data_IF_492979414963
#
_entry.id   IF_492979414963
#
_cell.length_a   1.000
_cell.length_b   1.000
_cell.length_c   1.000
_cell.angle_alpha   90.00
_cell.angle_beta   90.00
_cell.angle_gamma   90.00
#
_symmetry.space_group_name_H-M   'P 1'
#
loop_
_entity.id
_entity.type
_entity.pdbx_description
1 polymer ?
#
# COMPACT_ATOMS: atom_id res chain seq x y z
N UNK A 1 4.82 49.28 15.75
CA UNK A 1 4.62 48.63 16.61
C UNK A 1 3.48 47.78 17.30
N UNK A 2 2.19 48.14 17.02
CA UNK A 2 0.94 47.72 17.50
C UNK A 2 0.42 47.49 16.00
N UNK A 3 0.95 47.32 14.89
CA UNK A 3 0.57 46.12 13.79
C UNK A 3 1.09 45.27 13.53
N UNK A 4 2.57 45.16 14.22
CA UNK A 4 3.35 43.74 14.70
C UNK A 4 2.68 42.67 15.69
N UNK A 5 2.11 43.29 16.62
CA UNK A 5 1.61 43.06 18.23
C UNK A 5 0.37 41.91 16.92
N UNK A 6 -0.32 42.75 16.50
CA UNK A 6 -1.43 42.58 15.94
C UNK A 6 -1.47 41.48 15.16
N UNK A 7 -0.61 41.45 13.91
CA UNK A 7 -0.18 40.50 13.25
C UNK A 7 0.92 39.26 13.64
N UNK A 8 0.82 38.85 14.44
CA UNK A 8 1.58 37.82 15.43
C UNK A 8 0.13 37.42 16.36
N UNK A 9 -0.58 37.96 17.42
CA UNK A 9 -1.93 37.63 17.81
C UNK A 9 -2.78 36.60 16.53
N UNK A 10 -3.16 37.67 15.27
CA UNK A 10 -4.00 36.58 14.45
C UNK A 10 -2.95 35.64 13.76
N UNK A 11 -1.87 35.62 13.56
CA UNK A 11 -0.99 34.05 13.30
C UNK A 11 -1.19 33.32 14.27
N UNK A 12 -0.88 33.74 15.24
CA UNK A 12 -1.40 32.46 16.87
C UNK A 12 -2.75 31.99 17.13
N UNK A 13 -3.64 33.32 16.85
CA UNK A 13 -5.00 32.60 16.53
C UNK A 13 -5.39 31.35 15.72
N UNK A 14 -5.03 32.17 14.52
CA UNK A 14 -4.80 31.23 12.80
C UNK A 14 -4.13 29.71 13.44
N UNK A 15 -2.94 29.46 13.88
CA UNK A 15 -2.33 28.66 14.02
C UNK A 15 -2.74 27.36 15.16
N UNK A 16 -4.02 28.05 15.80
CA UNK A 16 -4.67 27.44 17.19
C UNK A 16 -5.60 26.65 16.07
N UNK A 17 -6.37 27.76 15.62
CA UNK A 17 -7.40 26.64 14.84
C UNK A 17 -7.07 26.13 13.54
N UNK A 18 -5.85 26.08 13.09
CA UNK A 18 -5.16 25.00 11.96
C UNK A 18 -4.99 23.87 12.62
N UNK A 19 -4.40 24.21 13.82
CA UNK A 19 -3.00 22.74 13.85
C UNK A 19 -3.14 22.00 15.48
N UNK A 20 -4.10 23.06 16.12
CA UNK A 20 -4.20 22.54 17.69
C UNK A 20 -5.93 21.93 17.73
N UNK A 21 -6.55 23.27 17.43
CA UNK A 21 -7.72 23.18 17.89
C UNK A 21 -8.36 20.99 16.96
N UNK A 22 -8.13 21.31 16.11
CA UNK A 22 -8.01 19.75 15.54
C UNK A 22 -8.06 18.45 15.98
N UNK A 23 -7.29 18.97 16.95
CA UNK A 23 -6.13 17.54 17.80
C UNK A 23 -7.19 17.37 18.97
N UNK A 24 -8.55 18.11 18.99
CA UNK A 24 -9.42 17.52 20.13
C UNK A 24 -10.61 16.82 19.40
N UNK A 25 -10.96 16.50 18.37
CA UNK A 25 -11.71 15.81 17.29
C UNK A 25 -12.34 14.71 18.07
N UNK A 26 -11.54 13.74 18.70
CA UNK A 26 -11.86 12.74 19.55
C UNK A 26 -12.61 13.13 20.84
N UNK A 27 -11.78 13.53 21.74
CA UNK A 27 -12.51 14.26 22.92
C UNK A 27 -13.99 14.63 22.66
N UNK A 28 -14.16 15.49 21.27
CA UNK A 28 -15.89 15.94 21.14
C UNK A 28 -16.46 15.31 21.02
N UNK A 29 -15.92 13.62 20.58
CA UNK A 29 -16.82 12.56 20.70
C UNK A 29 -16.95 11.73 21.50
N UNK A 30 -16.52 11.91 22.48
CA UNK A 30 -16.07 11.35 23.86
C UNK A 30 -15.23 9.84 23.36
N UNK A 31 -14.60 9.92 22.49
CA UNK A 31 -13.67 8.82 21.91
C UNK A 31 -12.39 8.89 22.84
N UNK A 32 -12.00 8.09 23.24
CA UNK A 32 -10.69 7.82 23.83
C UNK A 32 -9.35 8.42 23.15
N UNK A 33 -8.50 9.25 22.94
CA UNK A 33 -7.17 9.37 22.31
C UNK A 33 -6.10 9.77 23.26
N UNK A 34 -5.07 9.58 22.71
CA UNK A 34 -3.27 10.62 23.67
C UNK A 34 -3.35 11.44 23.82
N UNK A 35 -1.78 11.96 23.79
CA UNK A 35 -1.69 13.73 23.83
C UNK A 35 -0.80 13.64 22.46
N UNK A 36 -1.51 14.01 21.22
CA UNK A 36 -1.13 13.92 20.42
C UNK A 36 0.16 15.17 20.22
N UNK A 37 0.90 15.15 19.43
CA UNK A 37 2.17 16.35 19.06
C UNK A 37 1.44 17.48 18.50
N UNK A 38 1.12 18.66 18.71
CA UNK A 38 1.08 20.44 18.18
C UNK A 38 0.94 19.77 16.43
N UNK A 39 1.94 19.02 16.14
CA UNK A 39 1.95 19.65 14.68
C UNK A 39 2.06 17.83 13.54
N UNK A 40 3.01 16.87 14.61
CA UNK A 40 2.85 15.31 13.95
C UNK A 40 2.27 14.29 14.53
N UNK A 41 0.59 15.07 15.32
CA UNK A 41 0.10 13.97 15.80
C UNK A 41 0.66 12.97 16.98
N UNK A 42 0.40 11.71 16.74
CA UNK A 42 0.78 10.62 17.36
C UNK A 42 1.97 9.80 16.75
N UNK A 43 2.36 10.45 15.41
CA UNK A 43 3.15 9.48 14.12
C UNK A 43 4.48 10.11 14.61
N UNK A 44 4.75 11.89 15.59
CA UNK A 44 6.33 12.37 15.35
C UNK A 44 7.02 11.20 16.02
N UNK A 45 7.43 10.43 16.29
CA UNK A 45 8.60 9.71 16.93
C UNK A 45 8.08 8.48 15.50
N UNK A 46 7.60 8.49 14.86
CA UNK A 46 7.58 7.70 13.68
C UNK A 46 8.69 8.81 12.94
N UNK A 47 8.18 10.05 12.60
CA UNK A 47 8.49 10.70 11.54
C UNK A 47 10.37 10.91 12.02
N UNK A 48 10.74 10.85 13.09
CA UNK A 48 11.84 11.17 13.67
C UNK A 48 12.70 9.74 13.11
N UNK A 49 12.46 8.99 13.19
CA UNK A 49 12.87 7.42 12.99
C UNK A 49 13.10 6.63 14.37
N UNK A 50 12.55 7.09 15.54
CA UNK A 50 12.74 6.64 16.52
C UNK A 50 11.93 5.72 17.34
N UNK A 51 10.76 5.60 16.80
CA UNK A 51 10.17 4.11 16.39
C UNK A 51 9.48 3.97 15.23
N UNK A 52 9.73 2.56 15.44
CA UNK A 52 8.80 1.80 14.16
C UNK A 52 7.35 2.00 13.97
N UNK A 53 6.68 2.00 13.02
CA UNK A 53 5.21 2.56 12.80
C UNK A 53 4.51 0.60 13.56
N UNK A 54 5.41 -0.13 13.48
CA UNK A 54 4.90 -1.47 14.26
C UNK A 54 5.09 -1.04 15.84
N UNK A 55 5.73 -0.57 16.17
CA UNK A 55 5.64 -0.33 17.98
C UNK A 55 4.96 0.98 18.00
N UNK A 56 4.48 1.93 16.83
CA UNK A 56 3.46 2.90 17.36
C UNK A 56 2.24 2.40 17.42
N UNK A 57 2.14 1.05 16.68
CA UNK A 57 0.44 0.43 16.11
C UNK A 57 0.51 -0.47 17.82
N UNK A 58 1.50 -1.01 17.97
CA UNK A 58 1.28 -1.89 19.36
C UNK A 58 1.20 -0.80 20.46
N UNK A 59 1.96 -0.13 20.91
CA UNK A 59 1.25 0.92 22.04
C UNK A 59 0.06 1.32 21.88
N UNK A 60 -0.52 2.06 20.51
CA UNK A 60 -2.00 2.46 20.45
C UNK A 60 -2.90 1.30 20.92
N UNK A 61 -2.82 0.17 20.47
CA UNK A 61 -3.29 -1.10 20.82
C UNK A 61 -3.21 -1.58 22.25
N UNK A 62 -2.61 -1.44 22.87
CA UNK A 62 -2.39 -1.20 24.28
C UNK A 62 -2.67 -0.47 25.71
N UNK A 63 -3.01 1.07 24.42
CA UNK A 63 -3.16 2.37 25.33
C UNK A 63 -4.72 1.82 25.33
N UNK A 64 -5.45 2.19 26.89
CA UNK A 64 -6.79 1.91 27.03
C UNK A 64 -6.96 0.60 27.08
N UNK A 65 -6.73 -0.38 27.89
CA UNK A 65 -7.01 -1.48 28.26
C UNK A 65 -9.08 -1.74 28.04
N UNK A 66 -9.47 -2.56 27.26
CA UNK A 66 -10.71 -3.22 27.43
C UNK A 66 -11.74 -1.75 26.39
N UNK A 67 -11.21 -1.24 25.80
CA UNK A 67 -11.49 -0.08 24.38
C UNK A 67 -11.56 -0.97 23.35
N UNK A 68 -13.26 -0.84 22.50
CA UNK A 68 -13.56 -1.30 21.42
C UNK A 68 -12.64 -0.80 20.20
N UNK A 69 -11.97 0.69 20.56
CA UNK A 69 -11.46 1.92 19.49
C UNK A 69 -11.18 2.72 20.03
N UNK A 70 -9.81 3.34 19.49
CA UNK A 70 -9.02 4.27 19.98
C UNK A 70 -8.60 5.68 19.10
N UNK A 71 -8.72 6.29 19.32
CA UNK A 71 -8.75 7.64 18.41
C UNK A 71 -6.86 8.29 18.54
N UNK A 72 -6.48 8.31 16.84
CA UNK A 72 -5.23 8.75 16.71
C UNK A 72 -5.09 10.17 15.97
N UNK A 73 -3.77 10.83 15.54
CA UNK A 73 -3.74 11.94 14.93
C UNK A 73 -2.54 11.19 14.23
N UNK A 74 -2.70 11.19 12.46
CA UNK A 74 -1.24 11.41 11.89
C UNK A 74 -1.74 13.05 11.69
N UNK A 75 -0.80 13.88 12.19
CA UNK A 75 -0.70 15.15 12.35
C UNK A 75 -1.98 15.87 12.98
N UNK A 76 -2.71 16.40 11.69
CA UNK A 76 -4.37 16.94 12.41
C UNK A 76 -5.71 16.19 11.91
N UNK A 77 -4.89 15.10 11.27
CA UNK A 77 -6.00 14.01 10.56
C UNK A 77 -6.21 13.46 11.62
N UNK A 78 -7.79 12.99 12.03
CA UNK A 78 -7.88 11.84 12.93
C UNK A 78 -8.28 10.34 11.74
N UNK A 79 -7.65 9.54 13.32
CA UNK A 79 -7.77 8.02 12.29
C UNK A 79 -8.67 7.52 13.91
N UNK A 80 -9.38 6.50 13.32
CA UNK A 80 -9.65 5.99 14.53
C UNK A 80 -8.75 4.03 14.31
N UNK A 81 -8.10 3.74 15.57
CA UNK A 81 -8.43 2.03 15.38
C UNK A 81 -8.75 1.57 16.09
N UNK A 82 -9.39 0.19 15.23
CA UNK A 82 -10.52 -0.42 15.21
C UNK A 82 -9.33 -1.90 16.22
N UNK A 83 -10.11 -1.80 17.32
CA UNK A 83 -9.78 -2.98 18.19
C UNK A 83 -10.21 -4.26 18.79
N UNK A 84 -11.96 -4.12 18.33
CA UNK A 84 -12.41 -5.22 18.20
C UNK A 84 -13.11 -6.31 17.07
N UNK A 85 -13.16 -7.54 16.87
CA UNK A 85 -13.41 -8.12 15.73
C UNK A 85 -14.72 -8.20 15.29
N UNK A 86 -15.75 -7.32 16.01
CA UNK A 86 -17.11 -7.55 15.88
C UNK A 86 -17.39 -6.07 14.86
N UNK A 87 -16.81 -5.00 15.39
CA UNK A 87 -16.27 -3.72 14.71
C UNK A 87 -16.19 -3.68 14.07
N UNK A 88 -14.86 -4.14 13.05
CA UNK A 88 -13.82 -4.74 12.22
C UNK A 88 -14.73 -4.95 11.17
N UNK A 89 -15.74 -6.26 11.06
CA UNK A 89 -16.71 -7.02 10.83
C UNK A 89 -17.47 -6.03 10.20
N UNK A 90 -18.13 -5.79 10.86
CA UNK A 90 -19.08 -4.87 10.51
C UNK A 90 -18.70 -3.52 9.75
N UNK A 91 -18.28 -2.76 9.74
CA UNK A 91 -16.89 -1.65 8.98
C UNK A 91 -16.64 -2.79 7.64
N UNK A 92 -16.14 -3.60 7.57
CA UNK A 92 -15.18 -4.51 6.33
C UNK A 92 -16.65 -4.99 5.24
N UNK A 93 -17.26 -5.33 6.35
CA UNK A 93 -18.04 -6.68 5.66
C UNK A 93 -19.80 -6.06 5.23
N UNK A 94 -20.29 -5.37 6.50
CA UNK A 94 -21.65 -5.28 6.43
C UNK A 94 -22.03 -4.26 5.94
N UNK A 95 -21.22 -2.85 6.67
CA UNK A 95 -21.37 -1.65 6.18
C UNK A 95 -20.24 -1.16 5.29
N UNK A 96 -19.54 -2.22 4.65
CA UNK A 96 -18.69 -1.82 3.29
C UNK A 96 -19.06 -0.81 2.27
N UNK A 97 -20.16 -0.86 1.74
CA UNK A 97 -20.61 0.11 0.54
C UNK A 97 -20.73 2.33 1.48
N UNK A 98 -20.47 2.26 2.85
CA UNK A 98 -20.32 3.34 3.51
C UNK A 98 -18.83 3.71 3.81
N UNK A 99 -17.75 2.73 3.26
CA UNK A 99 -16.25 2.67 3.83
C UNK A 99 -15.74 1.99 2.47
N UNK A 100 -15.93 2.33 1.12
CA UNK A 100 -16.19 2.53 -0.48
C UNK A 100 -14.01 2.81 -0.60
N UNK A 101 -14.18 3.60 -0.29
CA UNK A 101 -12.35 4.34 0.22
C UNK A 101 -11.36 3.95 1.01
N UNK A 102 -10.37 2.73 0.45
CA UNK A 102 -8.97 3.01 0.74
C UNK A 102 -8.39 4.22 1.23
N UNK A 103 -7.61 4.50 1.77
CA UNK A 103 -6.18 5.20 1.70
C UNK A 103 -5.31 4.81 0.76
N UNK A 104 -5.05 5.44 -0.12
CA UNK A 104 -4.71 4.68 -1.55
C UNK A 104 -3.35 4.62 -1.07
N UNK A 105 -2.62 3.09 -0.87
CA UNK A 105 -1.67 2.42 -1.04
C UNK A 105 -1.67 1.17 -1.55
N UNK A 106 -1.68 0.88 -2.73
CA UNK A 106 -1.87 -0.06 -3.78
C UNK A 106 -2.81 -1.77 -3.41
N UNK A 107 -3.47 -2.00 -4.09
CA UNK A 107 -4.47 -3.40 -3.86
C UNK A 107 -3.29 -4.71 -3.58
N UNK A 108 -3.90 -5.29 -2.57
CA UNK A 108 -3.19 -6.73 -2.80
C UNK A 108 -4.08 -8.01 -3.12
N UNK A 109 -4.09 -8.72 -3.81
CA UNK A 109 -5.12 -9.86 -4.27
C UNK A 109 -3.82 -11.54 -4.21
N UNK A 110 -5.02 -12.50 -3.70
CA UNK A 110 -4.20 -14.25 -3.61
C UNK A 110 -4.19 -14.57 -4.70
N UNK A 111 -2.53 -14.73 -4.86
CA UNK A 111 -1.71 -15.75 -5.92
C UNK A 111 -0.72 -16.27 -5.08
N UNK A 112 -0.67 -17.08 -4.58
CA UNK A 112 0.51 -18.30 -3.69
C UNK A 112 0.01 -19.38 -4.34
N UNK A 113 -0.17 -20.21 -5.40
CA UNK A 113 0.02 -21.70 -5.92
C UNK A 113 0.71 -22.25 -6.89
N UNK A 114 1.78 -22.17 -6.63
CA UNK A 114 3.15 -22.44 -7.32
C UNK A 114 4.39 -22.30 -6.65
N UNK A 115 4.95 -23.26 -5.88
CA UNK A 115 6.17 -22.88 -5.18
C UNK A 115 7.39 -23.59 -5.54
N UNK A 116 8.66 -22.89 -5.22
CA UNK A 116 9.94 -23.22 -5.66
C UNK A 116 10.59 -24.51 -5.41
N UNK A 117 9.96 -25.52 -4.51
CA UNK A 117 10.32 -26.77 -4.54
C UNK A 117 10.32 -28.15 -5.22
N UNK A 118 10.85 -27.59 -6.67
CA UNK A 118 11.19 -28.86 -7.32
C UNK A 118 12.68 -28.11 -7.60
N UNK A 119 13.81 -28.26 -7.65
CA UNK A 119 14.87 -28.39 -7.44
C UNK A 119 15.16 -29.66 -7.00
N UNK A 120 16.19 -30.35 -8.25
CA UNK A 120 16.49 -31.51 -7.57
C UNK A 120 17.89 -31.52 -7.11
N UNK A 121 18.60 -31.97 -6.00
CA UNK A 121 19.97 -32.33 -5.84
C UNK A 121 21.25 -31.70 -6.70
N UNK A 122 22.41 -31.20 -6.13
CA UNK A 122 23.06 -31.39 -5.18
C UNK A 122 23.97 -29.97 -5.29
N UNK A 123 24.19 -29.36 -3.89
CA UNK A 123 25.02 -28.24 -3.47
C UNK A 123 24.61 -27.59 -2.16
N UNK A 124 25.12 -27.40 -1.10
CA UNK A 124 24.86 -26.54 -0.21
C UNK A 124 25.22 -25.49 -0.39
N UNK A 125 24.89 -24.69 -1.56
CA UNK A 125 25.02 -22.92 -2.07
C UNK A 125 24.38 -21.93 -0.28
N UNK A 126 25.25 -21.50 0.21
CA UNK A 126 24.33 -20.11 0.87
C UNK A 126 23.82 -19.05 -0.17
N UNK A 127 23.00 -19.19 0.22
CA UNK A 127 21.77 -17.98 -0.06
C UNK A 127 21.53 -16.65 0.93
N UNK A 128 21.52 -15.54 0.10
CA UNK A 128 20.91 -14.35 0.91
C UNK A 128 19.44 -14.79 0.22
N UNK A 129 18.71 -14.98 1.27
CA UNK A 129 16.84 -15.36 0.87
C UNK A 129 16.49 -14.07 0.44
N UNK A 130 16.48 -12.69 0.90
CA UNK A 130 15.59 -11.49 0.26
C UNK A 130 16.36 -11.17 -0.88
N UNK A 131 17.56 -11.19 -1.29
CA UNK A 131 18.12 -11.02 -2.55
C UNK A 131 17.69 -11.85 -3.69
N UNK A 132 17.59 -13.39 -3.67
CA UNK A 132 16.51 -14.53 -4.01
C UNK A 132 15.14 -13.67 -4.34
N UNK A 133 14.31 -13.81 -3.31
CA UNK A 133 13.06 -13.51 -3.36
C UNK A 133 12.54 -11.98 -4.00
N UNK A 134 13.21 -11.22 -3.75
CA UNK A 134 13.71 -9.72 -4.37
C UNK A 134 13.62 -10.40 -6.26
N UNK A 135 14.69 -10.60 -6.52
CA UNK A 135 15.09 -11.55 -8.06
C UNK A 135 13.86 -12.02 -8.70
N UNK A 136 13.79 -12.82 -7.78
CA UNK A 136 12.73 -13.88 -8.27
C UNK A 136 11.20 -13.17 -8.48
N UNK A 137 10.67 -12.50 -7.31
CA UNK A 137 9.40 -12.00 -7.40
C UNK A 137 9.20 -10.68 -8.64
N UNK A 138 10.49 -9.94 -8.85
CA UNK A 138 11.14 -9.00 -10.04
C UNK A 138 10.41 -9.57 -11.43
N UNK A 139 10.59 -11.31 -11.83
CA UNK A 139 10.77 -11.76 -12.91
C UNK A 139 9.01 -11.92 -13.06
N UNK A 140 8.46 -12.71 -12.02
CA UNK A 140 7.20 -13.12 -12.38
C UNK A 140 6.14 -11.36 -11.95
N UNK A 141 6.90 -10.49 -12.15
CA UNK A 141 6.00 -9.38 -12.42
C UNK A 141 6.48 -8.83 -13.20
N UNK A 142 7.59 -9.19 -13.96
CA UNK A 142 7.53 -8.83 -15.26
C UNK A 142 7.57 -9.53 -16.25
N UNK A 143 7.40 -10.48 -16.24
CA UNK A 143 6.37 -11.76 -17.16
C UNK A 143 5.01 -11.70 -17.18
N UNK A 144 4.03 -11.69 -15.71
CA UNK A 144 2.98 -11.38 -15.48
C UNK A 144 2.38 -9.68 -15.89
N UNK A 145 2.91 -8.74 -14.79
CA UNK A 145 2.00 -7.43 -15.41
C UNK A 145 2.55 -6.61 -16.58
N UNK A 146 4.12 -7.26 -17.13
CA UNK A 146 4.38 -6.26 -18.35
C UNK A 146 4.61 -7.47 -19.54
N UNK A 147 4.05 -8.65 -18.79
CA UNK A 147 4.39 -9.52 -20.16
C UNK A 147 5.91 -9.71 -21.06
N UNK A 148 7.12 -9.44 -20.25
CA UNK A 148 8.58 -9.02 -20.55
C UNK A 148 9.06 -9.92 -19.76
N UNK A 149 9.80 -10.86 -20.71
CA UNK A 149 10.75 -12.01 -19.72
C UNK A 149 12.26 -11.86 -19.59
N UNK A 150 12.27 -11.60 -18.11
CA UNK A 150 13.33 -11.27 -17.53
C UNK A 150 14.22 -12.45 -16.67
N UNK A 151 15.46 -12.47 -16.78
CA UNK A 151 15.71 -13.46 -16.08
C UNK A 151 16.78 -12.96 -15.02
N UNK A 152 16.53 -12.18 -13.93
CA UNK A 152 16.94 -11.49 -12.53
C UNK A 152 18.17 -12.29 -11.90
N UNK A 153 17.94 -13.60 -11.87
CA UNK A 153 19.06 -14.71 -11.23
C UNK A 153 19.96 -14.87 -11.82
N UNK A 154 19.89 -14.53 -13.65
CA UNK A 154 21.34 -14.78 -14.45
C UNK A 154 21.69 -13.56 -14.59
N UNK A 155 21.43 -12.82 -14.74
CA UNK A 155 21.34 -11.59 -15.24
C UNK A 155 21.33 -10.52 -13.84
N UNK A 156 22.54 -10.13 -13.33
CA UNK A 156 21.91 -9.49 -11.81
C UNK A 156 21.69 -7.93 -11.84
N UNK A 157 22.03 -7.32 -13.14
CA UNK A 157 22.32 -5.91 -13.39
C UNK A 157 21.13 -5.66 -14.65
N UNK A 158 19.95 -6.41 -15.06
CA UNK A 158 19.04 -6.20 -15.99
C UNK A 158 18.25 -4.93 -15.68
N UNK A 159 18.29 -3.86 -16.68
CA UNK A 159 17.76 -3.06 -16.58
C UNK A 159 15.86 -2.87 -15.99
N UNK A 160 15.08 -4.13 -15.89
CA UNK A 160 14.10 -4.11 -15.26
C UNK A 160 14.00 -4.05 -13.97
N UNK A 161 15.15 -4.92 -13.25
CA UNK A 161 15.79 -5.18 -11.51
C UNK A 161 16.19 -3.82 -11.33
N UNK A 162 16.72 -3.05 -12.11
CA UNK A 162 17.21 -1.95 -11.71
C UNK A 162 16.56 -0.82 -11.34
N UNK A 163 15.49 -1.02 -12.57
CA UNK A 163 14.54 0.22 -12.43
C UNK A 163 13.53 -0.15 -11.28
N UNK A 164 13.23 -1.25 -11.22
CA UNK A 164 12.52 -1.94 -10.16
C UNK A 164 12.70 -1.40 -9.02
N UNK A 165 14.44 -2.10 -8.33
CA UNK A 165 14.82 -1.41 -7.03
C UNK A 165 14.86 0.13 -7.12
N UNK A 166 15.28 0.71 -8.00
CA UNK A 166 15.54 2.33 -7.59
C UNK A 166 14.12 2.87 -7.24
N UNK A 167 13.30 2.71 -8.00
CA UNK A 167 11.53 2.79 -8.08
C UNK A 167 10.86 2.30 -6.11
N UNK A 168 11.25 1.04 -5.34
CA UNK A 168 10.99 0.87 -4.62
C UNK A 168 12.20 1.31 -3.27
N UNK A 169 13.02 2.36 -3.49
CA UNK A 169 14.57 2.34 -2.54
C UNK A 169 14.09 3.38 -1.47
N UNK A 170 13.61 2.98 -0.43
CA UNK A 170 13.30 3.95 0.75
C UNK A 170 13.99 4.12 1.52
N UNK A 171 15.76 3.92 1.48
CA UNK A 171 16.68 4.43 2.10
C UNK A 171 17.22 5.55 1.76
N UNK A 172 16.97 5.94 0.47
CA UNK A 172 16.95 7.75 0.02
C UNK A 172 16.37 8.52 0.84
N UNK A 173 17.32 9.52 1.46
CA UNK A 173 16.48 10.30 2.45
C UNK A 173 16.23 11.40 1.64
N UNK A 174 16.52 11.94 0.93
CA UNK A 174 15.96 12.84 -0.90
C UNK A 174 14.79 12.48 -1.02
N UNK A 175 14.28 11.12 -1.36
CA UNK A 175 13.31 10.35 -1.78
C UNK A 175 11.95 10.30 -0.78
N UNK A 176 12.48 9.74 0.63
CA UNK A 176 12.05 10.03 1.56
C UNK A 176 11.41 11.38 2.19
N UNK A 177 12.29 12.19 1.87
CA UNK A 177 11.50 13.65 1.98
C UNK A 177 11.25 14.23 0.79
N UNK A 178 10.35 13.43 -0.57
CA UNK A 178 9.74 13.56 -1.42
C UNK A 178 8.47 13.35 -1.33
N UNK A 179 8.43 11.64 -0.60
CA UNK A 179 7.71 10.86 0.11
C UNK A 179 6.37 11.55 0.98
N UNK A 180 7.02 12.28 1.98
CA UNK A 180 7.30 13.10 3.32
C UNK A 180 6.05 14.03 2.68
N UNK A 181 7.08 14.91 1.54
CA UNK A 181 6.21 16.25 1.42
C UNK A 181 4.87 16.14 0.43
N UNK A 182 4.97 14.88 -0.48
CA UNK A 182 3.40 14.79 -0.64
C UNK A 182 2.43 13.91 -0.06
N UNK A 183 2.97 13.57 1.15
CA UNK A 183 1.72 12.79 2.20
C UNK A 183 1.41 13.88 2.72
N UNK A 184 1.87 14.93 3.01
CA UNK A 184 1.93 16.36 3.98
C UNK A 184 1.17 17.03 3.54
N UNK A 185 1.61 17.78 2.33
CA UNK A 185 1.17 19.05 1.53
C UNK A 185 1.01 18.73 0.34
N UNK A 186 -0.20 17.55 -0.33
CA UNK A 186 -0.29 17.27 -1.57
C UNK A 186 -0.74 18.82 -2.09
N UNK A 187 -1.47 20.05 -1.64
CA UNK A 187 -1.55 21.12 -2.81
C UNK A 187 -0.14 21.39 -2.77
N UNK A 188 0.91 21.70 -2.38
CA UNK A 188 1.80 22.56 -2.27
C UNK A 188 2.98 21.57 -3.21
N UNK A 189 2.81 20.01 -3.05
CA UNK A 189 3.29 19.31 -4.26
C UNK A 189 2.58 19.20 -5.67
N UNK A 190 1.19 19.09 -5.47
CA UNK A 190 0.71 19.61 -6.95
C UNK A 190 1.29 20.76 -7.69
N UNK A 191 1.22 21.98 -7.26
CA UNK A 191 1.59 23.01 -7.61
C UNK A 191 3.06 23.07 -7.90
N UNK A 192 4.25 22.44 -7.27
CA UNK A 192 5.95 22.38 -7.52
C UNK A 192 5.72 20.84 -8.37
N UNK A 193 5.07 20.66 -8.72
CA UNK A 193 4.95 19.17 -9.81
C UNK A 193 6.29 18.37 -8.90
N UNK A 194 6.06 17.85 -7.95
CA UNK A 194 6.33 16.74 -7.58
C UNK A 194 6.30 16.12 -7.57
N UNK A 195 6.98 14.52 -8.25
CA UNK A 195 6.85 13.50 -9.03
C UNK A 195 7.17 12.32 -7.85
N UNK A 196 6.86 11.32 -7.51
CA UNK A 196 7.39 10.43 -6.85
C UNK A 196 8.42 9.71 -7.20
N UNK A 197 8.35 9.03 -8.61
CA UNK A 197 9.54 8.25 -8.89
C UNK A 197 10.31 9.38 -9.59
N UNK A 198 11.50 8.74 -9.98
CA UNK A 198 12.18 9.55 -10.88
C UNK A 198 12.04 9.46 -12.28
N UNK A 199 12.71 10.49 -13.44
CA UNK A 199 11.78 10.84 -14.69
C UNK A 199 12.34 9.29 -15.66
N UNK A 200 13.76 8.97 -15.08
CA UNK A 200 14.30 7.59 -15.82
C UNK A 200 13.40 6.53 -14.97
N UNK A 201 13.03 6.13 -14.08
CA UNK A 201 12.12 4.87 -13.83
C UNK A 201 10.65 5.06 -14.43
N UNK A 202 10.22 6.46 -14.64
CA UNK A 202 9.04 6.90 -15.28
C UNK A 202 9.29 6.70 -16.68
N UNK A 203 9.91 6.85 -17.49
CA UNK A 203 10.01 7.53 -18.96
C UNK A 203 10.61 5.82 -19.19
N UNK A 204 11.61 4.69 -18.59
CA UNK A 204 11.43 3.10 -18.91
C UNK A 204 10.33 2.62 -18.47
N UNK A 205 9.57 2.36 -17.87
CA UNK A 205 8.24 1.57 -17.72
C UNK A 205 7.11 2.54 -18.76
N UNK A 206 7.10 3.39 -19.15
CA UNK A 206 6.11 3.79 -19.74
C UNK A 206 6.35 3.74 -21.14
N UNK A 207 7.96 3.79 -21.96
CA UNK A 207 8.22 3.30 -22.81
C UNK A 207 8.09 1.44 -23.30
N UNK A 208 8.57 1.05 -22.08
CA UNK A 208 8.51 -0.21 -21.79
C UNK A 208 6.72 -0.78 -22.56
N UNK A 209 5.95 -0.33 -21.70
CA UNK A 209 4.45 -0.42 -21.76
C UNK A 209 4.06 -0.54 -23.42
N UNK A 210 4.13 1.22 -23.92
CA UNK A 210 3.92 1.62 -24.77
C UNK A 210 4.38 0.90 -26.01
N UNK A 211 5.88 0.27 -26.23
CA UNK A 211 6.10 -1.09 -26.80
C UNK A 211 5.58 -2.24 -26.80
N UNK A 212 5.23 -2.81 -25.59
CA UNK A 212 4.51 -3.50 -25.85
C UNK A 212 3.46 -3.84 -26.16
N UNK A 213 2.58 -2.96 -26.08
CA UNK A 213 1.36 -2.53 -26.90
C UNK A 213 1.28 -2.53 -28.15
N UNK A 214 2.40 -2.07 -28.54
CA UNK A 214 2.49 -1.47 -30.17
C UNK A 214 2.84 -2.67 -30.82
N UNK A 215 3.85 -3.40 -30.50
CA UNK A 215 4.33 -4.68 -31.31
C UNK A 215 3.09 -5.92 -30.77
N UNK A 216 2.39 -5.89 -29.86
CA UNK A 216 1.06 -6.86 -29.80
C UNK A 216 -0.22 -6.46 -30.82
N UNK A 217 -0.08 -5.05 -30.95
CA UNK A 217 -1.05 -4.14 -31.69
C UNK A 217 -1.18 -5.15 -33.61
N UNK A 218 0.35 -4.70 -33.78
CA UNK A 218 1.02 -4.82 -35.26
C UNK A 218 1.14 -6.63 -35.74
N UNK A 219 1.22 -7.07 -34.28
CA UNK A 219 1.32 -8.50 -34.57
C UNK A 219 0.33 -9.48 -34.38
N UNK A 220 -0.15 -8.88 -33.95
CA UNK A 220 -1.92 -9.51 -33.06
C UNK A 220 -1.15 -10.61 -31.70
N UNK A 221 -0.55 -10.68 -31.45
CA UNK A 221 -0.02 -11.60 -30.04
C UNK A 221 -1.30 -11.55 -28.88
N UNK A 222 -1.49 -12.73 -28.52
CA UNK A 222 -2.52 -12.87 -27.29
C UNK A 222 -1.59 -13.68 -26.40
N UNK A 223 -1.45 -12.98 -25.06
CA UNK A 223 -0.76 -13.51 -24.36
C UNK A 223 -1.65 -13.09 -23.07
N UNK A 224 -1.97 -14.28 -21.92
CA UNK A 224 -3.15 -14.23 -21.16
C UNK A 224 -1.85 -13.53 -19.63
N UNK A 225 -1.83 -12.42 -19.80
CA UNK A 225 -0.99 -11.15 -18.81
C UNK A 225 -1.87 -9.84 -18.64
N UNK A 226 -1.65 -9.10 -17.76
CA UNK A 226 -2.34 -7.75 -17.41
C UNK A 226 -2.45 -7.13 -18.42
N UNK A 227 -1.80 -6.48 -19.48
CA UNK A 227 -1.20 -5.98 -20.18
C UNK A 227 -1.98 -5.89 -21.65
N UNK A 228 -2.78 -7.19 -21.63
CA UNK A 228 -3.33 -7.83 -22.82
C UNK A 228 -5.45 -8.02 -21.92
N UNK A 229 -5.06 -7.71 -20.76
CA UNK A 229 -6.32 -7.09 -20.18
C UNK A 229 -6.55 -6.20 -20.13
N UNK A 230 -5.66 -5.22 -19.71
CA UNK A 230 -5.73 -4.05 -20.11
C UNK A 230 -6.29 -3.68 -21.33
N UNK A 231 -5.65 -4.09 -22.58
CA UNK A 231 -5.66 -3.55 -24.04
C UNK A 231 -6.95 -4.08 -24.31
N UNK A 232 -8.00 -5.41 -23.70
CA UNK A 232 -9.22 -5.49 -24.17
C UNK A 232 -10.13 -4.51 -23.21
N UNK A 233 -10.02 -4.43 -21.97
CA UNK A 233 -10.63 -2.99 -21.32
C UNK A 233 -10.87 -2.32 -21.97
N UNK A 234 -9.56 -1.61 -22.27
CA UNK A 234 -9.79 0.10 -23.50
C UNK A 234 -10.48 -0.52 -24.89
N UNK A 235 -10.37 -1.72 -25.10
CA UNK A 235 -11.35 -1.95 -26.36
C UNK A 235 -13.12 -2.08 -26.06
N UNK A 236 -13.19 -1.63 -24.64
CA UNK A 236 -14.77 -2.18 -24.18
C UNK A 236 -15.28 -3.56 -24.16
N UNK A 237 -14.23 -4.46 -24.51
CA UNK A 237 -14.78 -5.85 -24.35
C UNK A 237 -15.33 -6.33 -23.55
N UNK A 238 -14.58 -6.10 -22.00
CA UNK A 238 -15.62 -6.45 -20.93
C UNK A 238 -17.11 -5.93 -20.55
N UNK A 239 -18.01 -5.52 -21.36
CA UNK A 239 -19.21 -4.73 -21.08
C UNK A 239 -20.78 -5.73 -21.14
N UNK A 240 -20.33 -7.49 -20.99
CA UNK A 240 -21.24 -8.33 -20.88
C UNK A 240 -21.01 -9.58 -20.49
N UNK A 241 -21.24 -9.00 -19.15
CA UNK A 241 -21.05 -10.47 -17.94
C UNK A 241 -21.49 -9.73 -16.79
N UNK A 242 -22.67 -9.42 -16.91
CA UNK A 242 -22.95 -9.17 -15.52
C UNK A 242 -23.83 -10.44 -14.99
N UNK A 243 -24.09 -11.41 -15.63
CA UNK A 243 -24.67 -12.54 -15.05
C UNK A 243 -23.44 -13.50 -14.45
N UNK A 244 -22.86 -13.43 -13.52
CA UNK A 244 -22.22 -14.42 -12.19
C UNK A 244 -22.32 -12.77 -11.36
N UNK A 245 -23.34 -12.14 -10.75
CA UNK A 245 -23.51 -11.91 -9.72
C UNK A 245 -23.37 -13.39 -8.59
N UNK A 246 -22.16 -13.69 -8.20
CA UNK A 246 -21.86 -14.86 -7.23
C UNK A 246 -22.22 -13.74 -6.42
N UNK A 247 -22.57 -14.08 -5.44
CA UNK A 247 -23.36 -13.94 -4.15
C UNK A 247 -21.97 -14.09 -3.34
N UNK A 248 -20.93 -13.49 -3.45
CA UNK A 248 -19.60 -13.92 -2.73
C UNK A 248 -19.42 -12.75 -1.82
N UNK A 249 -20.28 -13.13 -0.58
CA UNK A 249 -20.22 -13.04 0.81
C UNK A 249 -18.57 -13.11 1.20
N UNK A 250 -17.83 -11.85 1.57
CA UNK A 250 -16.53 -11.64 1.50
C UNK A 250 -16.20 -12.73 2.83
N UNK A 251 -17.26 -13.72 2.99
CA UNK A 251 -16.88 -14.79 4.34
C UNK A 251 -17.20 -16.07 4.02
N UNK A 252 -17.22 -16.57 2.86
CA UNK A 252 -17.29 -18.23 2.64
C UNK A 252 -16.39 -18.35 1.70
N UNK A 253 -15.02 -18.87 2.26
CA UNK A 253 -14.30 -19.84 2.53
C UNK A 253 -15.02 -20.83 2.45
N UNK A 254 -15.35 -21.43 0.96
CA UNK A 254 -15.80 -23.23 1.16
C UNK A 254 -15.10 -23.80 1.48
N UNK A 255 -14.91 -24.32 2.77
CA UNK A 255 -13.67 -25.29 3.20
C UNK A 255 -13.87 -26.66 1.81
N UNK A 256 -12.39 -26.34 1.67
CA UNK A 256 -12.60 -27.81 0.56
C UNK A 256 -12.27 -28.99 1.06
N UNK A 257 -13.15 -30.13 1.00
CA UNK A 257 -13.42 -31.13 1.49
C UNK A 257 -12.25 -31.67 1.57
N UNK A 258 -11.11 -31.63 1.64
CA UNK A 258 -9.64 -32.09 2.12
C UNK A 258 -9.27 -31.97 3.21
N UNK A 259 -10.54 -31.02 3.89
CA UNK A 259 -9.54 -31.22 5.42
C UNK A 259 -10.18 -32.57 6.29
N UNK A 260 -11.40 -32.75 5.81
CA UNK A 260 -12.00 -34.40 6.58
C UNK A 260 -11.19 -35.40 5.82
N UNK A 261 -10.32 -35.50 5.21
CA UNK A 261 -9.53 -36.63 5.11
C UNK A 261 -8.34 -36.90 5.82
N UNK A 262 -8.15 -36.05 6.97
CA UNK A 262 -6.78 -36.06 7.31
C UNK A 262 -6.93 -36.26 8.95
N UNK A 263 -8.25 -36.39 9.01
CA UNK A 263 -8.32 -36.63 10.68
C UNK A 263 -9.06 -38.39 10.82
N UNK A 264 -9.27 -39.13 9.89
CA UNK A 264 -9.49 -40.63 9.98
C UNK A 264 -8.33 -41.54 9.41
N UNK A 265 -7.21 -41.19 9.93
CA UNK A 265 -6.09 -42.12 9.54
C UNK A 265 -4.96 -42.14 11.13
N UNK A 266 -5.60 -41.63 12.26
CA UNK A 266 -5.00 -42.06 13.27
C UNK A 266 -6.27 -42.36 14.42
N UNK A 267 -6.24 -44.02 14.31
CA UNK A 267 -6.76 -44.96 15.03
C UNK A 267 -6.42 -46.28 13.83
#
# INVERSE_FOLDING_TARGET
MLMLIIGVAVMAVLFYYLFIKPLDYWKERGVKQGKPWWIFGDFGYAVLRLQSLTELMQYAYNQTPGTRYFGLYQFVKPILILKDPDLIKQITVKDFDHFTDHRSFASEDPLWTKNLFVLKDEEVVTVEMKDIFTRFTNDVIATTAFGVKVDSLAEKNNEFYLMGKEATDLNSFSKNMKFLAIFFFPTVSKVLKLRLFSNEVTNFFRQLVNNTIKIREERAIVRPDMIHLLMEARKGIHKNDENSIIDTGFATAQESDFGNYLFYLEY
#
